data_IF_462293984783
#
_entry.id   IF_462293984783
#
_cell.length_a   1.000
_cell.length_b   1.000
_cell.length_c   1.000
_cell.angle_alpha   90.00
_cell.angle_beta   90.00
_cell.angle_gamma   90.00
#
_symmetry.space_group_name_H-M   'P 1'
#
loop_
_entity.id
_entity.type
_entity.pdbx_description
1 polymer ?
#
# COMPACT_ATOMS: atom_id res chain seq x y z
N UNK A 1 20.61 -6.56 -0.49
CA UNK A 1 19.97 -5.98 -1.05
C UNK A 1 20.62 -4.94 -1.97
N UNK A 2 19.77 -5.34 -3.52
CA UNK A 2 19.40 -4.20 -4.31
C UNK A 2 18.30 -3.66 -4.99
N UNK A 3 17.85 -2.27 -5.23
CA UNK A 3 16.82 -1.58 -5.69
C UNK A 3 16.92 -1.01 -7.28
N UNK A 4 16.36 -1.65 -7.81
CA UNK A 4 16.29 -1.32 -9.32
C UNK A 4 15.47 -0.91 -9.83
N UNK A 5 15.44 0.41 -10.29
CA UNK A 5 14.03 1.28 -11.04
C UNK A 5 14.15 1.08 -12.49
N UNK A 6 12.93 0.82 -13.44
CA UNK A 6 12.51 0.86 -14.39
C UNK A 6 11.72 1.81 -15.04
N UNK A 7 11.74 2.84 -15.92
CA UNK A 7 12.66 2.84 -16.61
C UNK A 7 13.55 3.77 -15.98
N UNK A 8 14.79 4.10 -15.89
CA UNK A 8 16.19 5.07 -15.24
C UNK A 8 15.88 6.11 -15.86
N UNK A 9 14.96 6.71 -17.19
CA UNK A 9 14.57 7.57 -17.37
C UNK A 9 13.52 8.07 -18.17
N UNK A 10 12.40 8.88 -18.05
CA UNK A 10 10.98 9.43 -18.34
C UNK A 10 10.93 9.71 -19.38
N UNK A 11 9.78 9.67 -20.06
CA UNK A 11 9.31 10.03 -21.25
C UNK A 11 8.17 11.26 -21.18
N UNK A 12 7.52 10.77 -20.86
CA UNK A 12 6.02 11.04 -20.41
C UNK A 12 5.65 11.52 -18.99
N UNK A 13 6.28 11.19 -18.20
CA UNK A 13 6.06 11.79 -17.15
C UNK A 13 7.16 12.40 -16.20
N UNK A 14 7.58 13.67 -15.34
CA UNK A 14 8.45 14.09 -14.68
C UNK A 14 9.11 13.69 -13.65
N UNK A 15 9.40 12.44 -13.88
CA UNK A 15 9.52 11.44 -12.84
C UNK A 15 11.44 11.14 -12.27
N UNK A 16 11.68 11.00 -11.44
CA UNK A 16 13.54 10.93 -11.14
C UNK A 16 13.26 9.26 -10.16
N UNK A 17 13.80 8.73 -11.47
CA UNK A 17 14.49 7.17 -10.92
C UNK A 17 15.07 6.80 -9.78
N UNK A 18 16.18 7.77 -9.23
CA UNK A 18 16.73 8.01 -8.17
C UNK A 18 15.99 8.60 -6.80
N UNK A 19 15.20 9.30 -6.65
CA UNK A 19 14.36 9.56 -5.98
C UNK A 19 13.57 8.42 -5.33
N UNK A 20 12.61 7.42 -6.54
CA UNK A 20 11.97 6.29 -6.39
C UNK A 20 12.84 5.20 -5.34
N UNK A 21 13.98 5.22 -6.28
CA UNK A 21 14.95 3.76 -5.82
C UNK A 21 15.36 4.49 -4.21
N UNK A 22 15.61 5.75 -3.77
CA UNK A 22 16.05 6.60 -2.33
C UNK A 22 14.87 6.08 -1.26
N UNK A 23 13.60 6.40 -1.45
CA UNK A 23 12.25 5.80 -1.01
C UNK A 23 12.10 4.29 -0.80
N UNK A 24 12.42 3.67 -1.75
CA UNK A 24 12.51 2.33 -2.06
C UNK A 24 13.89 1.33 -1.04
N UNK A 25 14.60 2.10 -1.15
CA UNK A 25 15.55 1.85 0.00
C UNK A 25 15.44 1.97 1.48
N UNK A 26 15.23 3.70 1.67
CA UNK A 26 14.53 3.71 3.07
C UNK A 26 13.40 3.04 3.58
N UNK A 27 12.36 2.32 3.03
CA UNK A 27 11.19 1.78 3.22
C UNK A 27 11.85 0.27 3.45
N UNK A 28 12.68 -0.17 2.61
CA UNK A 28 12.89 -1.37 2.66
C UNK A 28 13.84 -2.03 4.22
N UNK A 29 14.73 -1.05 4.45
CA UNK A 29 15.06 -0.85 5.69
C UNK A 29 14.56 -0.70 6.79
N UNK A 30 13.36 0.23 6.75
CA UNK A 30 12.40 0.82 7.96
C UNK A 30 11.33 -0.81 7.77
N UNK A 31 11.21 -1.26 6.89
CA UNK A 31 10.35 -2.62 7.34
C UNK A 31 10.64 -3.53 7.22
N UNK A 32 12.23 -4.14 7.80
CA UNK A 32 12.88 -4.86 7.79
C UNK A 32 13.25 -5.94 6.56
N UNK A 33 12.94 -5.65 5.43
CA UNK A 33 13.09 -5.97 3.99
C UNK A 33 14.26 -6.17 3.37
N UNK A 34 15.11 -5.48 4.14
CA UNK A 34 16.88 -5.11 4.06
C UNK A 34 17.63 -6.22 3.59
N UNK A 35 17.19 -7.44 3.25
CA UNK A 35 17.74 -8.43 2.79
C UNK A 35 17.31 -9.15 1.27
N UNK A 36 16.46 -8.56 0.94
CA UNK A 36 15.89 -8.77 -0.56
C UNK A 36 15.98 -7.55 -1.15
N UNK A 37 16.50 -8.36 -2.19
CA UNK A 37 16.38 -7.14 -3.58
C UNK A 37 14.92 -7.23 -4.04
N UNK A 38 14.95 -5.44 -4.49
CA UNK A 38 13.64 -5.18 -5.27
C UNK A 38 13.92 -4.32 -6.66
N UNK A 39 12.77 -5.11 -7.35
CA UNK A 39 12.73 -4.40 -9.16
C UNK A 39 11.45 -3.14 -8.47
N UNK A 40 11.40 -2.44 -8.78
CA UNK A 40 10.80 -1.29 -9.69
C UNK A 40 10.03 -1.15 -10.63
N UNK A 41 9.31 -1.33 -11.38
CA UNK A 41 8.68 -0.91 -12.70
C UNK A 41 7.93 0.20 -12.85
N UNK A 42 7.90 0.87 -13.87
CA UNK A 42 6.90 1.89 -13.82
C UNK A 42 6.72 1.92 -14.66
N UNK A 43 5.37 1.81 -15.31
CA UNK A 43 4.60 2.43 -16.64
C UNK A 43 4.00 3.88 -16.76
N UNK A 44 4.92 4.81 -17.11
CA UNK A 44 4.95 5.92 -17.76
C UNK A 44 3.72 6.29 -18.78
N UNK A 45 2.99 5.35 -19.58
CA UNK A 45 2.24 5.13 -20.79
C UNK A 45 0.36 5.27 -20.30
N UNK A 46 0.26 4.80 -18.55
CA UNK A 46 -0.91 5.22 -18.03
C UNK A 46 -0.91 5.57 -16.64
N UNK A 47 -1.94 7.04 -16.89
CA UNK A 47 -2.32 7.64 -15.79
C UNK A 47 -3.29 7.07 -14.44
N UNK A 48 -3.22 5.58 -14.45
CA UNK A 48 -3.92 4.74 -13.58
C UNK A 48 -2.71 4.71 -11.80
N UNK A 49 -3.45 4.90 -10.65
CA UNK A 49 -2.99 4.78 -9.87
C UNK A 49 -2.77 3.21 -9.17
N UNK A 50 -2.65 2.13 -10.12
CA UNK A 50 -2.02 0.92 -9.74
C UNK A 50 -0.99 0.34 -9.42
N UNK A 51 -1.02 -0.21 -8.29
CA UNK A 51 0.26 -1.13 -8.03
C UNK A 51 0.13 -2.73 -8.22
N UNK A 52 1.42 -3.85 -8.70
CA UNK A 52 0.64 -5.43 -8.45
C UNK A 52 2.62 -5.56 -7.99
N UNK A 53 2.34 -6.66 -7.16
CA UNK A 53 3.37 -7.01 -6.80
C UNK A 53 3.50 -8.76 -7.00
N UNK A 54 4.57 -9.09 -7.02
CA UNK A 54 4.93 -10.56 -7.25
C UNK A 54 6.08 -10.88 -6.01
N UNK A 55 5.96 -11.73 -5.56
CA UNK A 55 7.31 -12.26 -4.53
C UNK A 55 7.85 -13.56 -4.72
N UNK A 56 9.19 -13.71 -5.29
CA UNK A 56 9.92 -14.63 -5.58
C UNK A 56 11.08 -14.73 -4.74
N UNK A 57 12.52 -14.86 -5.64
CA UNK A 57 13.42 -14.54 -5.32
C UNK A 57 14.25 -13.46 -4.77
N UNK A 58 13.78 -12.27 -5.72
CA UNK A 58 13.41 -10.45 -5.87
C UNK A 58 11.99 -10.17 -5.04
N UNK A 59 11.46 -9.26 -4.79
CA UNK A 59 10.01 -8.65 -4.79
C UNK A 59 9.88 -7.62 -6.27
N UNK A 60 9.49 -8.22 -6.55
CA UNK A 60 8.74 -6.87 -8.40
C UNK A 60 7.67 -6.42 -7.95
N UNK A 61 7.47 -5.29 -8.12
CA UNK A 61 6.34 -4.09 -8.08
C UNK A 61 6.35 -3.70 -8.88
N UNK A 62 5.54 -3.62 -9.82
CA UNK A 62 4.53 -2.78 -11.41
C UNK A 62 3.67 -1.99 -10.75
N UNK A 63 3.96 -0.82 -11.09
CA UNK A 63 3.60 0.98 -10.90
C UNK A 63 2.97 1.14 -11.94
N UNK A 64 1.73 1.78 -12.26
CA UNK A 64 1.59 2.76 -13.22
C UNK A 64 1.94 4.29 -12.64
N UNK A 65 2.19 5.06 -13.79
CA UNK A 65 2.73 6.40 -13.40
C UNK A 65 1.83 7.05 -12.38
N UNK A 66 0.55 7.20 -12.20
CA UNK A 66 -0.56 7.88 -11.19
C UNK A 66 -0.41 7.25 -9.69
N UNK A 67 0.47 6.31 -9.40
CA UNK A 67 0.47 5.53 -8.53
C UNK A 67 1.58 6.71 -7.39
N UNK A 68 2.70 7.59 -8.39
CA UNK A 68 3.61 8.79 -7.64
C UNK A 68 3.34 9.69 -8.04
N UNK A 69 2.23 10.21 -8.29
CA UNK A 69 1.77 11.44 -9.01
C UNK A 69 1.37 12.18 -8.17
N UNK A 70 1.77 13.68 -8.13
CA UNK A 70 1.31 14.32 -7.05
C UNK A 70 -0.41 15.27 -7.54
N UNK A 71 -1.27 15.12 -6.85
CA UNK A 71 -2.10 15.57 -7.50
C UNK A 71 -2.96 16.72 -7.46
N UNK A 72 -2.13 17.66 -7.51
CA UNK A 72 -2.22 18.71 -7.59
C UNK A 72 -0.96 19.37 -8.70
N UNK A 73 -0.34 18.89 -9.35
CA UNK A 73 0.56 18.95 -10.44
C UNK A 73 0.39 17.69 -11.57
N UNK A 74 -0.06 17.53 -12.08
CA UNK A 74 0.07 16.34 -13.52
C UNK A 74 1.32 15.98 -13.91
N UNK A 75 1.51 15.35 -13.98
CA UNK A 75 2.67 14.33 -14.62
C UNK A 75 3.79 14.68 -13.68
N UNK A 76 3.64 15.43 -12.42
CA UNK A 76 4.74 15.41 -11.39
C UNK A 76 4.90 14.94 -10.47
N UNK A 77 6.10 14.21 -10.04
CA UNK A 77 6.26 13.28 -8.47
C UNK A 77 5.97 13.96 -7.50
N UNK A 78 5.38 12.77 -6.60
CA UNK A 78 5.05 13.19 -5.39
C UNK A 78 6.21 12.09 -4.68
N UNK A 79 6.71 12.75 -3.81
CA UNK A 79 7.54 11.86 -2.51
C UNK A 79 6.86 11.05 -1.80
N UNK A 80 5.91 11.73 -1.30
CA UNK A 80 4.40 11.38 -0.96
C UNK A 80 4.11 9.98 -0.67
N UNK A 81 3.64 10.83 -2.13
CA UNK A 81 2.72 9.95 -2.93
C UNK A 81 3.44 8.49 -2.95
N UNK A 82 4.69 8.70 -3.88
CA UNK A 82 5.97 7.16 -4.21
C UNK A 82 5.85 6.64 -2.59
N UNK A 83 6.38 7.42 -1.74
CA UNK A 83 6.44 6.63 -0.43
C UNK A 83 5.26 5.87 -0.06
N UNK A 84 4.00 6.25 -0.12
CA UNK A 84 2.57 5.78 0.27
C UNK A 84 2.36 4.56 -0.66
N UNK A 85 2.23 5.04 -1.65
CA UNK A 85 1.94 3.71 -2.65
C UNK A 85 3.61 2.51 -2.71
N UNK A 86 4.07 2.55 -2.64
CA UNK A 86 5.60 1.86 -2.31
C UNK A 86 5.76 1.07 -0.75
N UNK A 87 5.26 1.83 0.15
CA UNK A 87 5.28 1.41 1.68
C UNK A 87 3.92 0.47 1.93
N UNK A 88 2.44 0.93 1.28
CA UNK A 88 1.68 -0.14 1.17
C UNK A 88 1.69 -1.51 0.59
N UNK A 89 2.47 -1.28 -0.51
CA UNK A 89 2.86 -2.62 -1.05
C UNK A 89 3.59 -3.54 -0.58
N UNK A 90 5.13 -2.70 -0.14
CA UNK A 90 5.58 -3.85 0.73
C UNK A 90 5.76 -3.96 2.23
N UNK A 91 4.67 -3.51 2.78
CA UNK A 91 3.90 -3.70 4.15
C UNK A 91 3.24 -4.87 3.75
N UNK A 92 2.09 -4.49 2.68
CA UNK A 92 1.76 -6.50 2.43
C UNK A 92 2.80 -7.57 2.14
N UNK A 93 3.89 -6.97 1.47
CA UNK A 93 4.80 -8.20 1.28
C UNK A 93 5.24 -8.74 2.79
N UNK A 94 5.91 -7.46 3.67
CA UNK A 94 6.23 -8.00 5.04
C UNK A 94 5.14 -9.21 5.76
N UNK A 95 3.88 -8.38 5.81
CA UNK A 95 2.54 -9.24 6.31
C UNK A 95 2.58 -10.90 6.29
N UNK A 96 3.23 -10.77 4.27
CA UNK A 96 2.52 -12.19 3.95
C UNK A 96 3.96 -12.98 4.42
N UNK A 97 5.20 -12.55 4.52
CA UNK A 97 6.55 -13.51 4.56
C UNK A 97 6.54 -13.53 6.44
N UNK A 98 5.83 -11.98 7.23
CA UNK A 98 6.71 -12.48 8.65
C UNK A 98 5.60 -12.13 9.66
N UNK A 99 4.94 -11.40 9.01
CA UNK A 99 3.88 -10.74 9.79
C UNK A 99 2.49 -11.35 10.27
N UNK A 100 2.46 -12.88 10.09
CA UNK A 100 0.95 -13.45 10.25
C UNK A 100 -0.07 -13.18 9.59
N UNK A 101 -0.05 -12.88 8.04
CA UNK A 101 -0.37 -12.91 7.12
C UNK A 101 -0.36 -14.19 6.10
N UNK A 102 0.24 -15.17 6.43
CA UNK A 102 0.90 -15.93 5.54
C UNK A 102 -0.30 -17.33 4.60
N UNK A 103 -1.22 -16.99 5.81
CA UNK A 103 -2.76 -17.82 5.23
C UNK A 103 -3.74 -16.86 4.41
N UNK A 104 -3.30 -15.76 4.20
CA UNK A 104 -4.16 -14.51 3.42
C UNK A 104 -4.46 -14.93 1.65
N UNK A 105 -5.56 -14.95 1.29
CA UNK A 105 -5.78 -15.07 0.03
C UNK A 105 -4.30 -14.47 -1.17
N UNK A 106 -4.30 -15.11 -2.18
CA UNK A 106 -3.40 -14.23 -3.15
C UNK A 106 -4.16 -12.47 -3.28
N UNK A 107 -3.63 -11.43 -3.68
CA UNK A 107 -4.24 -10.29 -4.09
C UNK A 107 -5.13 -10.22 -5.02
N UNK A 108 -5.10 -10.53 -5.92
CA UNK A 108 -6.66 -11.27 -6.92
C UNK A 108 -7.87 -11.96 -6.38
N UNK A 109 -7.45 -12.46 -5.49
CA UNK A 109 -8.81 -13.48 -4.89
C UNK A 109 -9.30 -12.62 -3.49
N UNK A 110 -8.76 -10.97 -2.91
CA UNK A 110 -9.00 -10.39 -1.71
C UNK A 110 -10.55 -9.75 -1.91
N UNK A 111 -11.47 -9.29 -1.33
CA UNK A 111 -12.37 -8.54 -1.79
C UNK A 111 -12.15 -7.50 -1.81
N UNK A 112 -12.61 -6.62 -1.96
CA UNK A 112 -12.39 -5.18 -2.35
C UNK A 112 -12.98 -4.26 -0.93
N UNK A 113 -13.35 -5.28 0.11
CA UNK A 113 -13.19 -4.67 2.02
C UNK A 113 -12.25 -5.25 2.08
N UNK A 114 -11.77 -6.41 1.88
CA UNK A 114 -10.42 -6.51 2.57
C UNK A 114 -8.99 -6.24 1.54
N UNK A 115 -9.14 -5.80 0.78
CA UNK A 115 -8.28 -4.64 0.23
C UNK A 115 -8.40 -3.04 0.91
N UNK A 116 -9.25 -2.76 0.76
CA UNK A 116 -9.79 -1.52 1.67
C UNK A 116 -8.93 -1.53 3.39
N UNK A 117 -9.12 -2.60 4.20
CA UNK A 117 -9.21 -2.57 5.23
C UNK A 117 -7.59 -3.31 5.77
N UNK A 118 -7.26 -3.80 4.37
CA UNK A 118 -5.41 -4.02 4.49
C UNK A 118 -4.72 -3.07 3.75
N UNK A 119 -5.38 -2.51 3.49
CA UNK A 119 -4.53 -0.48 3.15
C UNK A 119 -4.83 0.56 3.67
N UNK A 120 -5.93 0.06 4.90
CA UNK A 120 -6.06 0.96 5.83
C UNK A 120 -4.90 0.55 7.45
N UNK A 121 -4.97 -0.86 7.69
CA UNK A 121 -4.16 -1.36 8.07
C UNK A 121 -2.26 -0.96 7.49
N UNK A 122 -2.12 -1.02 6.62
CA UNK A 122 -0.70 -0.38 6.02
C UNK A 122 -0.43 0.82 6.50
N UNK A 123 -1.42 1.87 6.02
CA UNK A 123 -1.54 3.31 6.14
C UNK A 123 -1.41 3.42 7.48
N UNK A 124 -2.23 3.27 8.51
CA UNK A 124 -1.73 3.38 10.15
C UNK A 124 -0.22 3.44 9.83
N UNK A 125 0.10 2.52 9.37
CA UNK A 125 1.68 2.11 9.76
C UNK A 125 3.00 2.94 9.75
N UNK A 126 2.26 3.20 8.30
CA UNK A 126 2.85 3.97 7.18
C UNK A 126 3.18 6.11 7.87
N UNK A 127 2.16 6.31 8.69
CA UNK A 127 2.20 7.81 9.40
C UNK A 127 3.05 7.49 10.67
N UNK A 128 2.87 6.48 11.40
CA UNK A 128 3.78 6.20 12.14
C UNK A 128 5.45 6.28 11.91
N UNK A 129 5.92 5.60 10.72
CA UNK A 129 6.94 6.03 10.15
C UNK A 129 7.45 7.14 9.76
N UNK A 130 6.44 8.05 10.22
CA UNK A 130 6.43 9.04 9.21
C UNK A 130 6.00 9.70 8.27
N UNK A 131 5.34 8.94 7.46
CA UNK A 131 4.76 9.74 6.35
C UNK A 131 3.81 10.19 6.60
N UNK A 132 3.37 11.70 5.66
CA UNK A 132 2.72 12.45 5.83
C UNK A 132 1.19 12.08 5.13
N UNK A 133 0.64 11.28 5.42
CA UNK A 133 -0.84 10.50 4.95
C UNK A 133 -2.38 11.10 5.30
N UNK A 134 -2.87 11.42 4.80
CA UNK A 134 -4.67 11.86 4.95
C UNK A 134 -4.85 10.67 5.49
N UNK A 135 -5.01 10.63 6.57
CA UNK A 135 -6.15 9.63 7.60
C UNK A 135 -7.41 10.24 7.17
N UNK A 136 -7.92 11.30 6.64
CA UNK A 136 -9.48 11.70 6.42
C UNK A 136 -9.87 10.89 4.74
N UNK A 137 -8.87 11.11 4.37
CA UNK A 137 -9.33 10.27 2.83
C UNK A 137 -9.12 9.02 2.58
N UNK A 138 -8.40 8.01 3.94
CA UNK A 138 -8.78 7.06 4.14
C UNK A 138 -9.87 6.10 4.43
N UNK A 139 -9.83 6.67 5.93
CA UNK A 139 -11.48 6.70 6.02
C UNK A 139 -12.54 6.91 5.39
N UNK A 140 -12.44 7.67 4.33
CA UNK A 140 -13.67 7.77 3.66
C UNK A 140 -13.85 6.61 2.26
N UNK A 141 -12.58 6.30 2.19
CA UNK A 141 -12.09 5.09 1.17
C UNK A 141 -12.37 3.92 2.30
N UNK A 142 -12.13 3.74 3.17
CA UNK A 142 -12.44 2.40 4.08
C UNK A 142 -14.29 2.43 4.06
N UNK A 143 -15.00 3.52 4.42
CA UNK A 143 -16.49 4.09 4.49
C UNK A 143 -17.04 3.32 3.08
N UNK A 144 -16.53 3.84 2.37
CA UNK A 144 -17.24 3.49 0.75
C UNK A 144 -16.96 1.83 0.45
N UNK A 145 -16.56 0.77 1.76
CA UNK A 145 -16.17 -0.15 1.13
C UNK A 145 -17.13 -1.34 2.30
N UNK A 146 -16.92 -0.41 4.08
CA UNK A 146 -17.60 -0.91 4.75
C UNK A 146 -18.70 -0.48 5.30
N UNK A 147 -19.12 0.88 4.64
CA UNK A 147 -20.52 2.01 5.32
C UNK A 147 -19.98 2.82 6.48
N UNK A 148 -21.12 3.77 6.23
CA UNK A 148 -20.66 4.77 7.10
C UNK A 148 -21.41 4.68 8.23
N UNK A 149 -20.84 3.62 8.97
CA UNK A 149 -21.47 3.83 10.09
C UNK A 149 -20.64 3.55 11.71
N UNK A 150 -20.90 3.50 12.99
CA UNK A 150 -20.03 3.57 13.89
C UNK A 150 -19.31 2.32 14.15
N UNK A 151 -19.82 1.28 13.80
CA UNK A 151 -18.76 0.03 13.52
C UNK A 151 -17.86 -0.15 12.77
N UNK A 152 -18.01 0.86 11.87
CA UNK A 152 -17.13 0.80 10.58
C UNK A 152 -16.06 1.99 10.94
N UNK A 153 -16.10 2.65 11.53
CA UNK A 153 -15.22 3.80 12.47
C UNK A 153 -14.59 2.95 13.25
N UNK A 154 -15.20 1.99 13.98
CA UNK A 154 -14.48 1.69 15.02
C UNK A 154 -13.34 0.56 14.20
N UNK A 155 -13.95 0.00 13.30
CA UNK A 155 -12.83 -0.92 12.73
C UNK A 155 -11.67 -0.42 11.94
N UNK A 156 -11.79 0.90 11.39
CA UNK A 156 -11.37 1.59 10.60
C UNK A 156 -10.00 2.49 11.50
N UNK A 157 -10.58 2.85 13.37
CA UNK A 157 -9.66 3.18 14.15
C UNK A 157 -8.80 1.49 14.92
N UNK A 158 -9.28 0.92 14.69
CA UNK A 158 -8.54 -0.57 15.24
C UNK A 158 -6.69 -0.67 14.02
N UNK A 159 -7.87 -0.92 12.85
CA UNK A 159 -6.67 -0.97 12.08
C UNK A 159 -5.98 -0.09 11.57
N UNK A 160 -6.24 1.28 11.96
CA UNK A 160 -4.87 2.39 11.88
C UNK A 160 -4.17 2.50 13.02
N UNK A 161 -4.78 1.83 13.97
CA UNK A 161 -4.00 1.66 15.17
C UNK A 161 -2.95 0.95 15.73
N UNK A 162 -3.48 -0.35 14.62
CA UNK A 162 -2.24 -1.64 15.08
C UNK A 162 -1.19 -1.79 14.31
N UNK A 163 -0.38 -2.37 14.68
CA UNK A 163 1.06 -2.45 14.63
C UNK A 163 1.33 -4.31 13.87
N UNK A 164 0.80 -4.96 14.82
CA UNK A 164 1.04 -6.13 15.14
C UNK A 164 -0.12 -7.38 14.75
N UNK A 165 -0.90 -7.18 13.55
CA UNK A 165 -2.21 -8.79 13.88
C UNK A 165 -1.49 -9.38 12.97
N UNK A 166 -2.71 -11.07 13.44
CA UNK A 166 -2.64 -11.80 12.40
C UNK A 166 -3.67 -11.81 11.45
N UNK A 167 -3.52 -13.22 10.70
CA UNK A 167 -5.21 -12.66 9.46
C UNK A 167 -6.16 -12.56 9.45
N UNK A 168 -6.24 -13.60 10.84
CA UNK A 168 -7.52 -14.16 11.92
C UNK A 168 -7.89 -13.00 12.59
N UNK A 169 -6.80 -12.42 13.60
CA UNK A 169 -7.52 -10.95 14.02
C UNK A 169 -8.06 -9.97 13.28
N UNK A 170 -7.35 -9.93 11.79
CA UNK A 170 -7.62 -8.86 11.06
C UNK A 170 -8.75 -9.10 10.43
N UNK A 171 -9.25 -10.15 9.76
CA UNK A 171 -10.74 -10.67 9.37
C UNK A 171 -11.60 -10.77 10.49
N UNK A 172 -11.38 -11.10 11.91
CA UNK A 172 -12.35 -10.78 12.99
C UNK A 172 -12.63 -9.41 12.89
N UNK A 173 -11.74 -8.57 12.64
CA UNK A 173 -12.04 -7.09 12.62
C UNK A 173 -13.11 -6.74 11.49
N UNK A 174 -12.56 -7.36 10.19
CA UNK A 174 -13.49 -7.18 9.31
C UNK A 174 -14.91 -7.44 9.74
N UNK A 175 -14.90 -8.56 10.06
CA UNK A 175 -16.08 -9.28 10.08
C UNK A 175 -17.13 -8.57 11.25
N UNK A 176 -16.60 -7.96 12.21
CA UNK A 176 -17.38 -7.06 13.02
C UNK A 176 -18.13 -6.05 12.09
N UNK A 177 -17.91 -5.74 11.29
CA UNK A 177 -18.20 -4.36 10.93
C UNK A 177 -19.40 -4.69 9.68
N UNK A 178 -20.63 -5.31 10.11
CA UNK A 178 -21.65 -5.77 9.27
C UNK A 178 -21.68 -5.43 8.03
N UNK A 179 -21.79 -6.67 7.32
CA UNK A 179 -22.28 -6.41 5.74
C UNK A 179 -23.12 -5.42 5.68
N UNK A 180 -23.41 -4.45 5.00
CA UNK A 180 -24.61 -3.23 4.91
C UNK A 180 -25.59 -4.32 3.85
N UNK A 181 -26.53 -4.04 4.73
CA UNK A 181 -27.98 -4.67 4.08
C UNK A 181 -27.91 -4.50 2.84
N UNK A 182 -28.62 -5.56 1.97
CA UNK A 182 -28.54 -5.96 0.29
C UNK A 182 -30.30 -5.30 0.22
N UNK A 183 -30.32 -3.75 -0.05
CA UNK A 183 -32.01 -3.80 -0.33
C UNK A 183 -31.41 -3.19 -1.79
#
# INVERSE_FOLDING_TARGET
MSVTVTPQAFNFVAYDAAMIQRVAEELLASLGLDDRDLLVEVDETTPLSRTRVEIGDAISIRAESGAFEDTKRPRQQSEVATATSLGRVLLRVRDRLVGGFDEAPPDDDLTLAQVAAWETYCVGRLERLGIDVNQQRWRYNFRNRHGFTDEADQAFNRLWASDALTWDEFEAICAAVGQPDSQ
#
